data_IF_917950105122
#
_entry.id   IF_917950105122
#
_cell.length_a   1.000
_cell.length_b   1.000
_cell.length_c   1.000
_cell.angle_alpha   90.00
_cell.angle_beta   90.00
_cell.angle_gamma   90.00
#
_symmetry.space_group_name_H-M   'P 1'
#
loop_
_entity.id
_entity.type
_entity.pdbx_description
1 polymer ?
#
# COMPACT_ATOMS: atom_id res chain seq x y z
N UNK A 1 12.80 6.31 -1.05
CA UNK A 1 12.18 7.54 -1.42
C UNK A 1 11.33 6.11 -2.34
N UNK A 2 10.16 5.76 -2.09
CA UNK A 2 9.01 5.76 -3.49
C UNK A 2 9.08 6.53 -4.72
N UNK A 3 9.76 6.91 -5.19
CA UNK A 3 9.66 7.92 -6.68
C UNK A 3 8.67 7.88 -6.60
N UNK A 4 7.51 9.34 -6.90
CA UNK A 4 6.84 9.47 -7.55
C UNK A 4 5.72 8.62 -8.35
N UNK A 5 6.63 8.21 -9.32
CA UNK A 5 6.45 7.38 -10.46
C UNK A 5 5.91 5.99 -9.73
N UNK A 6 6.42 5.27 -8.59
CA UNK A 6 6.87 4.19 -8.20
C UNK A 6 4.88 4.06 -7.33
N UNK A 7 4.75 5.33 -6.22
CA UNK A 7 3.69 5.64 -5.77
C UNK A 7 2.38 5.64 -6.50
N UNK A 8 2.16 6.23 -7.58
CA UNK A 8 1.22 6.23 -9.18
C UNK A 8 1.09 4.52 -9.61
N UNK A 9 2.20 4.40 -9.49
CA UNK A 9 1.74 2.75 -10.29
C UNK A 9 1.58 1.83 -9.40
N UNK A 10 1.94 1.87 -8.27
CA UNK A 10 1.25 0.83 -6.53
C UNK A 10 -0.15 1.11 -6.72
N UNK A 11 -0.29 2.50 -6.68
CA UNK A 11 -2.05 3.23 -6.51
C UNK A 11 -2.38 2.68 -7.59
N UNK A 12 -2.61 2.64 -9.34
CA UNK A 12 -2.64 2.39 -9.87
C UNK A 12 -3.00 0.51 -10.16
N UNK A 13 -2.14 0.05 -9.87
CA UNK A 13 -2.33 -1.29 -9.30
C UNK A 13 -3.30 -2.04 -8.52
N UNK A 14 -2.95 -1.41 -7.44
CA UNK A 14 -4.73 -2.04 -6.87
C UNK A 14 -5.53 -1.37 -6.74
N UNK A 15 -5.61 -0.26 -7.69
CA UNK A 15 -6.97 0.26 -8.15
C UNK A 15 -7.45 -1.13 -9.14
N UNK A 16 -6.65 -1.49 -10.01
CA UNK A 16 -6.90 -2.56 -11.20
C UNK A 16 -7.50 -3.73 -10.32
N UNK A 17 -6.42 -4.28 -9.20
CA UNK A 17 -6.89 -5.87 -8.60
C UNK A 17 -8.08 -5.66 -8.02
N UNK A 18 -8.31 -4.66 -7.80
CA UNK A 18 -9.86 -4.16 -6.71
C UNK A 18 -10.73 -4.35 -7.74
N UNK A 19 -10.45 -3.40 -8.42
CA UNK A 19 -11.63 -3.88 -9.76
C UNK A 19 -11.76 -5.44 -10.73
N UNK A 20 -10.66 -5.66 -10.38
CA UNK A 20 -10.80 -6.96 -11.48
C UNK A 20 -11.54 -7.97 -10.44
N UNK A 21 -11.18 -8.18 -9.19
CA UNK A 21 -11.51 -8.97 -7.38
C UNK A 21 -13.08 -8.52 -7.33
N UNK A 22 -13.69 -7.26 -7.65
CA UNK A 22 -15.15 -7.06 -7.80
C UNK A 22 -15.67 -7.61 -8.60
N UNK A 23 -14.97 -7.34 -9.85
CA UNK A 23 -15.52 -8.10 -11.19
C UNK A 23 -16.31 -9.78 -11.03
N UNK A 24 -14.75 -10.34 -10.53
CA UNK A 24 -15.27 -11.50 -10.48
C UNK A 24 -15.97 -12.57 -9.91
N UNK A 25 -16.55 -11.60 -9.00
CA UNK A 25 -17.53 -11.78 -7.60
C UNK A 25 -16.80 -12.67 -6.47
N UNK A 26 -15.72 -12.71 -6.26
CA UNK A 26 -14.73 -12.73 -5.57
C UNK A 26 -15.12 -12.25 -4.41
N UNK A 27 -15.82 -11.05 -4.12
CA UNK A 27 -16.03 -9.78 -3.44
C UNK A 27 -17.44 -10.58 -2.35
N UNK A 28 -18.20 -11.30 -3.10
CA UNK A 28 -19.45 -11.62 -2.62
C UNK A 28 -19.19 -12.81 -1.87
N UNK A 29 -17.85 -13.78 -1.65
CA UNK A 29 -18.02 -14.48 -0.19
C UNK A 29 -16.74 -13.67 0.75
N UNK A 30 -17.84 -13.94 1.98
CA UNK A 30 -17.30 -12.95 2.93
C UNK A 30 -16.00 -13.44 3.12
N UNK A 31 -15.36 -14.50 3.52
CA UNK A 31 -14.52 -15.14 3.91
C UNK A 31 -13.45 -14.25 2.95
N UNK A 32 -13.76 -14.24 1.46
CA UNK A 32 -12.47 -13.61 0.44
C UNK A 32 -12.60 -12.17 0.43
N UNK A 33 -14.14 -11.59 1.16
CA UNK A 33 -13.97 -10.27 1.31
C UNK A 33 -13.13 -9.42 2.40
N UNK A 34 -13.33 -10.44 3.57
CA UNK A 34 -12.54 -9.92 5.12
C UNK A 34 -11.38 -10.11 4.56
N UNK A 35 -10.47 -11.32 4.41
CA UNK A 35 -9.38 -11.34 3.78
C UNK A 35 -8.90 -10.30 2.88
N UNK A 36 -9.66 -9.81 1.89
CA UNK A 36 -8.97 -8.94 0.98
C UNK A 36 -9.05 -7.49 2.11
N UNK A 37 -9.77 -7.22 2.92
CA UNK A 37 -9.80 -5.92 3.62
C UNK A 37 -8.77 -5.81 4.32
N UNK A 38 -8.34 -7.03 4.79
CA UNK A 38 -7.31 -7.49 6.11
C UNK A 38 -5.83 -7.03 4.67
N UNK A 39 -5.75 -7.51 4.32
CA UNK A 39 -4.92 -7.41 3.53
C UNK A 39 -4.53 -5.44 2.66
N UNK A 40 -5.70 -5.27 2.17
CA UNK A 40 -5.69 -4.10 2.15
C UNK A 40 -5.69 -2.74 2.92
N UNK A 41 -6.02 -3.19 4.72
CA UNK A 41 -5.55 -2.88 5.49
C UNK A 41 -4.26 -3.03 6.13
N UNK A 42 -3.30 -3.79 5.71
CA UNK A 42 -1.73 -4.05 5.80
C UNK A 42 -1.02 -3.23 5.03
N UNK A 43 -1.35 -3.40 3.91
CA UNK A 43 -0.66 -2.56 2.78
C UNK A 43 -0.90 -1.07 3.44
N UNK A 44 -1.84 -0.53 3.46
CA UNK A 44 -2.21 0.64 4.02
C UNK A 44 -1.45 1.22 5.14
N UNK A 45 -1.67 0.26 6.28
CA UNK A 45 -0.09 0.57 7.30
C UNK A 45 1.19 0.32 7.43
N UNK A 46 1.14 -0.44 6.29
CA UNK A 46 2.78 -0.66 6.04
C UNK A 46 3.31 0.84 4.91
N UNK A 47 2.34 0.88 4.00
CA UNK A 47 2.17 2.50 3.31
C UNK A 47 2.44 3.94 4.34
N UNK A 48 1.59 4.02 5.71
CA UNK A 48 1.93 4.90 6.26
C UNK A 48 2.69 4.48 7.03
N UNK A 49 3.25 4.09 7.36
CA UNK A 49 4.46 3.27 8.39
C UNK A 49 5.91 3.26 7.59
N UNK A 50 5.85 3.16 6.29
CA UNK A 50 6.95 3.34 5.58
C UNK A 50 7.19 5.17 4.81
N UNK A 51 6.10 5.44 4.65
CA UNK A 51 5.64 6.74 4.59
C UNK A 51 6.77 7.68 6.50
N UNK A 52 6.54 7.06 6.98
CA UNK A 52 7.06 7.59 8.61
C UNK A 52 8.42 7.10 8.65
N UNK A 53 9.03 6.21 8.29
CA UNK A 53 10.43 5.57 8.18
C UNK A 53 11.06 6.22 7.77
N UNK A 54 10.51 6.63 6.08
CA UNK A 54 11.70 7.03 5.43
C UNK A 54 11.84 8.42 5.95
N UNK A 55 11.30 9.21 7.11
CA UNK A 55 11.63 10.47 7.28
C UNK A 55 12.60 10.70 8.46
N UNK A 56 12.54 9.09 8.83
CA UNK A 56 13.78 8.96 9.89
C UNK A 56 15.57 8.65 9.75
N UNK A 57 15.40 8.23 8.17
CA UNK A 57 16.86 7.96 7.41
C UNK A 57 17.11 8.96 7.20
N UNK A 58 16.46 10.04 6.57
CA UNK A 58 17.20 11.41 6.35
C UNK A 58 17.93 11.97 7.20
N UNK A 59 17.08 12.23 8.85
CA UNK A 59 17.44 13.36 9.50
C UNK A 59 18.57 13.07 10.18
N UNK A 60 19.01 11.16 10.17
CA UNK A 60 20.46 10.83 10.83
C UNK A 60 21.58 11.33 9.94
N UNK A 61 21.57 11.40 8.54
CA UNK A 61 22.84 11.69 7.79
C UNK A 61 23.38 13.24 7.68
N UNK A 62 22.14 13.97 8.10
CA UNK A 62 22.34 15.56 8.30
C UNK A 62 23.27 15.57 9.47
N UNK A 63 23.51 15.25 10.53
CA UNK A 63 23.56 15.87 11.82
C UNK A 63 25.21 15.23 11.92
N UNK A 64 25.79 15.31 10.93
CA UNK A 64 27.63 14.35 10.55
C UNK A 64 28.33 15.16 9.54
N UNK A 65 27.70 16.05 9.09
CA UNK A 65 28.85 16.58 8.12
C UNK A 65 28.52 18.52 8.71
#
# INVERSE_FOLDING_TARGET
MLSDKQSILLCGFIAVVFFVAGMLDALNNFIVLTLLTLAFLAIVLNLITAKSFVKKDDEQLHKKE
#
